data_IF_599515355538
#
_entry.id   IF_599515355538
#
_cell.length_a   1.000
_cell.length_b   1.000
_cell.length_c   1.000
_cell.angle_alpha   90.00
_cell.angle_beta   90.00
_cell.angle_gamma   90.00
#
_symmetry.space_group_name_H-M   'P 1'
#
loop_
_entity.id
_entity.type
_entity.pdbx_description
1 polymer ?
#
# COMPACT_ATOMS: atom_id res chain seq x y z
N UNK A 1 -13.60 -12.87 -4.68
CA UNK A 1 -13.34 -11.52 -3.40
C UNK A 1 -12.24 -12.09 -3.21
N UNK A 2 -11.79 -10.43 -3.49
CA UNK A 2 -10.31 -10.51 -3.24
C UNK A 2 -9.61 -10.74 -1.86
N UNK A 3 -8.31 -11.13 -2.18
CA UNK A 3 -7.41 -11.41 -0.98
C UNK A 3 -6.86 -10.41 -0.45
N UNK A 4 -6.69 -10.01 0.54
CA UNK A 4 -6.77 -8.72 1.59
C UNK A 4 -5.20 -8.56 2.13
N UNK A 5 -4.29 -7.44 2.49
CA UNK A 5 -3.72 -7.58 2.93
C UNK A 5 -4.12 -7.10 5.05
N UNK A 6 -3.24 -7.59 5.79
CA UNK A 6 -3.56 -8.03 7.02
C UNK A 6 -1.89 -7.73 7.84
N UNK A 7 -1.86 -6.65 8.99
CA UNK A 7 -1.07 -6.62 9.71
C UNK A 7 -0.29 -5.64 9.20
N UNK A 8 1.10 -5.47 10.78
CA UNK A 8 2.32 -4.41 10.23
C UNK A 8 3.98 -4.98 10.76
N UNK A 9 4.21 -4.85 10.13
CA UNK A 9 5.75 -5.50 10.50
C UNK A 9 7.15 -4.20 10.18
N UNK A 10 8.21 -4.04 11.37
CA UNK A 10 9.10 -3.69 10.67
C UNK A 10 10.44 -4.37 9.76
N UNK A 11 10.82 -3.74 9.13
CA UNK A 11 11.97 -4.87 8.14
C UNK A 11 12.93 -3.84 7.93
N UNK A 12 14.17 -4.23 7.77
CA UNK A 12 16.00 -3.94 7.79
C UNK A 12 15.97 -3.38 6.31
N UNK A 13 16.22 -2.62 5.90
CA UNK A 13 16.84 -1.67 3.66
C UNK A 13 18.03 -1.66 4.44
N UNK A 14 18.61 -2.51 3.56
CA UNK A 14 20.00 -2.91 3.05
C UNK A 14 20.65 -1.98 2.10
N UNK A 15 21.86 -1.83 1.98
CA UNK A 15 22.71 -0.38 1.46
C UNK A 15 22.19 -0.36 0.31
N UNK A 16 21.63 -1.54 -0.32
CA UNK A 16 21.17 -1.55 -2.06
C UNK A 16 19.87 -1.18 -2.03
N UNK A 17 19.18 -0.63 -1.03
CA UNK A 17 17.92 -0.90 -0.89
C UNK A 17 17.17 -1.72 -0.91
N UNK A 18 17.55 -2.92 -0.70
CA UNK A 18 16.61 -4.18 -0.97
C UNK A 18 15.96 -4.61 0.60
N UNK A 19 14.75 -4.86 0.67
CA UNK A 19 13.72 -4.91 1.68
C UNK A 19 12.82 -6.59 1.65
N UNK A 20 12.43 -7.03 2.78
CA UNK A 20 11.93 -8.02 2.43
C UNK A 20 10.09 -7.75 2.45
N UNK A 21 9.53 -8.42 1.69
CA UNK A 21 8.04 -7.98 1.86
C UNK A 21 7.29 -9.25 3.02
N UNK A 22 6.51 -8.76 3.83
CA UNK A 22 5.88 -10.10 4.62
C UNK A 22 5.81 -10.92 3.34
N UNK A 23 6.04 -12.12 4.02
CA UNK A 23 5.07 -13.88 4.11
C UNK A 23 3.59 -13.57 3.52
N UNK A 24 2.71 -13.20 4.20
CA UNK A 24 1.24 -12.72 3.71
C UNK A 24 0.97 -11.80 2.79
N UNK A 25 2.32 -10.78 2.78
CA UNK A 25 1.85 -9.62 1.89
C UNK A 25 2.12 -10.73 0.17
N UNK A 26 3.36 -11.18 0.26
CA UNK A 26 3.82 -11.37 -0.69
C UNK A 26 2.56 -12.63 -1.47
N UNK A 27 1.70 -13.63 -0.50
CA UNK A 27 1.02 -14.53 -0.93
C UNK A 27 -0.61 -13.35 -1.75
N UNK A 28 -0.83 -12.54 -1.46
CA UNK A 28 -1.98 -11.68 -1.63
C UNK A 28 -1.21 -10.84 -3.01
N UNK A 29 -0.16 -10.82 -3.31
CA UNK A 29 0.66 -10.14 -4.76
C UNK A 29 0.68 -11.37 -5.30
N UNK A 30 0.86 -12.41 -4.93
CA UNK A 30 1.14 -13.89 -6.21
C UNK A 30 -0.32 -13.97 -6.55
N UNK A 31 -1.63 -13.81 -5.69
CA UNK A 31 -2.58 -13.93 -5.91
C UNK A 31 -3.18 -12.74 -7.35
N UNK A 32 -2.60 -11.69 -6.65
CA UNK A 32 -3.04 -10.53 -7.49
C UNK A 32 -2.38 -10.24 -8.48
N UNK A 33 -1.55 -10.50 -9.38
CA UNK A 33 -0.58 -10.55 -10.60
C UNK A 33 -1.36 -11.70 -11.26
N UNK A 34 -1.70 -11.36 -12.47
CA UNK A 34 -2.89 -12.46 -13.31
C UNK A 34 -1.68 -12.83 -14.48
N UNK A 35 -0.29 -12.30 -14.62
CA UNK A 35 0.74 -12.84 -15.25
C UNK A 35 1.69 -13.70 -14.06
N UNK A 36 1.48 -14.07 -12.99
CA UNK A 36 2.21 -14.24 -11.87
C UNK A 36 1.96 -16.10 -12.52
N UNK A 37 2.74 -16.84 -12.88
CA UNK A 37 2.42 -18.42 -12.70
C UNK A 37 3.14 -18.85 -11.05
N UNK A 38 2.27 -20.28 -10.37
CA UNK A 38 2.76 -20.83 -9.66
C UNK A 38 4.55 -21.35 -9.53
N UNK A 39 5.06 -20.55 -8.67
CA UNK A 39 6.28 -20.63 -8.28
C UNK A 39 7.51 -19.50 -8.71
N UNK A 40 6.70 -18.46 -9.39
CA UNK A 40 7.37 -17.54 -9.95
C UNK A 40 7.36 -16.49 -9.46
N UNK A 41 8.28 -15.45 -9.08
CA UNK A 41 8.20 -14.04 -8.28
C UNK A 41 6.77 -13.05 -8.70
N UNK A 42 6.09 -12.90 -7.77
CA UNK A 42 5.00 -11.58 -8.43
C UNK A 42 5.43 -10.36 -8.50
N UNK A 43 4.80 -9.45 -8.80
CA UNK A 43 4.99 -7.88 -9.01
C UNK A 43 4.31 -6.98 -8.50
N UNK A 44 4.62 -5.81 -8.01
CA UNK A 44 4.14 -5.26 -7.00
C UNK A 44 3.97 -3.71 -8.09
N UNK A 45 3.02 -2.99 -7.45
CA UNK A 45 2.68 -1.80 -8.14
C UNK A 45 2.81 -0.68 -7.14
N UNK A 46 4.34 0.18 -6.86
CA UNK A 46 4.33 1.15 -5.75
C UNK A 46 3.74 2.55 -6.74
N UNK A 47 2.86 3.40 -6.29
CA UNK A 47 2.86 4.60 -6.02
C UNK A 47 3.41 5.13 -5.02
N UNK A 48 4.47 6.58 -6.14
CA UNK A 48 5.39 7.21 -5.20
C UNK A 48 4.95 8.57 -5.31
N UNK A 49 3.53 9.12 -5.82
CA UNK A 49 3.44 10.39 -5.92
C UNK A 49 2.36 11.17 -5.20
N UNK A 50 3.13 10.66 -3.85
CA UNK A 50 2.75 11.71 -2.42
C UNK A 50 3.64 12.77 -2.24
N UNK A 51 2.82 13.84 -2.21
CA UNK A 51 3.51 15.24 -2.00
C UNK A 51 4.23 15.88 -1.28
N UNK A 52 3.80 15.05 -0.13
CA UNK A 52 4.31 15.20 1.23
C UNK A 52 5.63 14.41 1.52
N UNK A 53 5.36 13.34 0.83
CA UNK A 53 6.32 12.47 0.96
C UNK A 53 6.42 11.09 2.45
N UNK A 54 4.87 11.33 2.74
CA UNK A 54 4.64 10.50 3.27
C UNK A 54 4.79 8.83 3.36
N UNK A 55 4.57 8.36 2.49
CA UNK A 55 4.75 6.91 2.46
C UNK A 55 4.14 6.72 1.03
N UNK A 56 5.08 5.38 0.50
CA UNK A 56 4.61 4.42 -0.43
C UNK A 56 3.53 3.77 -0.62
N UNK A 57 2.50 3.65 -1.38
CA UNK A 57 1.06 3.19 -1.59
C UNK A 57 1.49 1.95 -2.91
N UNK A 58 1.12 0.70 -2.02
CA UNK A 58 1.56 -0.23 -2.71
C UNK A 58 0.17 -1.55 -3.11
N UNK A 59 0.25 -1.34 -4.53
CA UNK A 59 -1.44 -2.62 -5.40
C UNK A 59 -0.39 -4.08 -5.86
N UNK A 60 -1.48 -4.60 -5.50
CA UNK A 60 -1.41 -6.10 -6.46
C UNK A 60 -1.60 -4.96 -7.98
N UNK A 61 -0.99 -6.04 -9.31
CA UNK A 61 -1.17 -5.77 -10.49
C UNK A 61 -2.73 -5.36 -10.56
N UNK A 62 -3.11 -6.46 -10.30
CA UNK A 62 -5.32 -6.64 -10.55
C UNK A 62 -5.67 -5.51 -9.47
N UNK A 63 -5.32 -4.83 -8.62
CA UNK A 63 -5.95 -3.73 -7.90
C UNK A 63 -5.89 -2.38 -8.66
N UNK A 64 -4.27 -2.43 -8.98
CA UNK A 64 -3.75 -0.88 -9.56
C UNK A 64 -4.35 -0.72 -10.74
N UNK A 65 -4.67 -2.00 -12.09
CA UNK A 65 -5.90 -2.19 -13.17
C UNK A 65 -6.90 -1.78 -12.81
N UNK A 66 -7.81 -2.34 -11.57
CA UNK A 66 -8.91 -1.37 -11.09
C UNK A 66 -9.05 -0.21 -11.09
N UNK A 67 -8.02 0.59 -10.32
CA UNK A 67 -7.97 1.76 -9.81
C UNK A 67 -8.09 2.27 -11.46
N UNK A 68 -6.95 2.35 -12.01
CA UNK A 68 -7.07 2.73 -13.58
C UNK A 68 -8.07 2.79 -14.28
N UNK A 69 -8.72 1.27 -14.39
CA UNK A 69 -10.22 1.86 -15.28
C UNK A 69 -11.15 2.51 -14.06
N UNK A 70 -11.14 3.03 -13.10
CA UNK A 70 -12.03 3.93 -12.44
C UNK A 70 -11.72 5.02 -12.79
N UNK A 71 -10.34 5.53 -12.93
CA UNK A 71 -9.87 6.61 -13.27
C UNK A 71 -10.42 6.79 -14.44
N UNK A 72 -9.66 6.07 -15.32
CA UNK A 72 -10.43 5.99 -17.22
C UNK A 72 -12.00 6.23 -17.10
N UNK A 73 -12.95 6.25 -16.00
CA UNK A 73 -14.60 5.89 -16.39
C UNK A 73 -14.88 7.67 -16.00
N UNK A 74 -13.87 8.38 -15.82
CA UNK A 74 -13.89 10.01 -15.21
C UNK A 74 -14.52 10.44 -16.59
N UNK A 75 -14.90 11.37 -16.75
CA UNK A 75 -14.99 12.52 -17.88
C UNK A 75 -14.22 12.95 -18.29
N UNK A 76 -13.29 13.50 -19.17
CA UNK A 76 -12.38 13.78 -19.28
C UNK A 76 -11.37 15.33 -18.80
N UNK A 77 -12.60 15.94 -18.74
CA UNK A 77 -13.23 17.53 -18.42
C UNK A 77 -12.90 17.41 -16.70
N UNK A 78 -13.00 16.08 -15.79
CA UNK A 78 -13.81 16.09 -14.76
C UNK A 78 -12.36 15.95 -13.90
N UNK A 79 -12.65 17.19 -13.11
CA UNK A 79 -11.16 17.99 -12.57
C UNK A 79 -10.51 16.77 -11.30
N UNK A 80 -11.33 16.21 -11.23
CA UNK A 80 -10.24 14.86 -10.25
C UNK A 80 -9.76 13.89 -10.83
N UNK A 81 -9.91 14.14 -12.52
CA UNK A 81 -9.06 12.91 -13.53
C UNK A 81 -7.85 13.39 -13.46
N UNK A 82 -7.14 14.51 -13.52
CA UNK A 82 -6.11 14.50 -13.83
C UNK A 82 -4.91 14.40 -12.14
N UNK A 83 -5.55 15.46 -11.16
CA UNK A 83 -4.90 14.62 -9.95
C UNK A 83 -4.83 13.12 -9.63
N UNK A 84 -5.66 12.62 -9.55
CA UNK A 84 -5.68 11.17 -10.02
C UNK A 84 -4.85 10.22 -10.45
N UNK A 85 -4.38 10.66 -11.91
CA UNK A 85 -3.74 10.06 -12.88
C UNK A 85 -2.24 10.40 -12.51
N UNK A 86 -2.01 11.89 -12.07
CA UNK A 86 -0.95 12.16 -11.65
C UNK A 86 -0.34 10.77 -10.25
N UNK A 87 -1.18 10.76 -9.75
CA UNK A 87 -0.89 10.45 -8.30
C UNK A 87 -0.52 8.62 -8.33
N UNK A 88 -1.97 8.27 -9.27
CA UNK A 88 -1.65 6.30 -9.68
C UNK A 88 -1.64 5.88 -11.05
N UNK A 89 -1.43 6.96 -12.01
CA UNK A 89 -1.01 6.51 -13.53
C UNK A 89 0.61 6.82 -13.18
N UNK A 90 1.06 8.22 -13.34
CA UNK A 90 2.60 8.62 -14.18
C UNK A 90 3.44 8.38 -12.65
N UNK A 91 3.16 8.40 -11.68
CA UNK A 91 4.36 8.24 -10.67
C UNK A 91 3.95 6.56 -9.91
N UNK A 92 4.34 5.56 -10.95
CA UNK A 92 3.78 4.40 -10.36
C UNK A 92 4.36 3.47 -10.77
N UNK A 93 5.44 2.45 -10.63
CA UNK A 93 6.77 1.62 -11.05
C UNK A 93 6.29 0.51 -10.65
N UNK A 94 6.27 -0.54 -11.75
CA UNK A 94 6.26 -2.09 -11.05
C UNK A 94 7.99 -2.73 -10.59
N UNK A 95 7.67 -3.43 -9.54
CA UNK A 95 8.62 -3.89 -9.01
C UNK A 95 8.54 -5.51 -9.05
N UNK A 96 9.69 -6.27 -9.67
CA UNK A 96 9.11 -7.46 -9.52
C UNK A 96 10.07 -8.03 -8.07
N UNK A 97 9.86 -9.17 -6.98
CA UNK A 97 10.52 -9.74 -6.09
C UNK A 97 11.40 -10.25 -6.64
N UNK A 98 12.93 -10.81 -5.72
CA UNK A 98 13.14 -11.52 -6.03
C UNK A 98 13.04 -12.96 -5.77
N UNK A 99 13.67 -13.81 -5.71
CA UNK A 99 13.43 -15.75 -5.34
C UNK A 99 13.29 -15.41 -4.12
N UNK A 100 14.02 -14.47 -3.05
CA UNK A 100 13.70 -14.13 -1.49
C UNK A 100 13.06 -13.36 -1.09
N UNK A 101 11.87 -12.89 -2.03
CA UNK A 101 10.99 -12.58 -1.59
C UNK A 101 11.13 -10.96 -1.42
N UNK A 102 11.96 -9.94 -2.38
CA UNK A 102 12.60 -9.11 -1.71
C UNK A 102 12.19 -8.03 -2.62
N UNK A 103 11.86 -6.69 -2.41
CA UNK A 103 11.91 -6.05 -3.66
C UNK A 103 13.32 -4.36 -3.21
N UNK A 104 13.12 -4.57 -4.28
CA UNK A 104 14.71 -3.01 -4.67
C UNK A 104 14.14 -1.56 -4.37
N UNK A 105 14.20 -0.97 -3.34
CA UNK A 105 13.86 0.97 -3.25
C UNK A 105 14.88 1.54 -3.28
N UNK A 106 14.94 1.95 -4.60
CA UNK A 106 15.81 3.14 -5.21
C UNK A 106 16.04 4.03 -4.35
N UNK A 107 16.97 4.65 -4.19
CA UNK A 107 17.07 5.76 -3.49
C UNK A 107 15.83 7.22 -4.22
N UNK A 108 15.79 7.03 -5.18
CA UNK A 108 14.23 8.00 -5.88
C UNK A 108 13.00 7.70 -5.11
N UNK A 109 13.04 6.22 -4.95
CA UNK A 109 12.42 6.20 -4.04
C UNK A 109 12.24 6.04 -2.64
N UNK A 110 13.07 5.79 -1.63
CA UNK A 110 13.49 5.86 -0.16
C UNK A 110 13.49 7.53 -0.24
N UNK A 111 14.44 8.09 -0.74
CA UNK A 111 15.02 9.81 0.02
C UNK A 111 13.44 10.28 0.04
N UNK A 112 12.79 10.74 -0.91
CA UNK A 112 11.54 11.67 -0.46
C UNK A 112 10.34 11.29 0.45
N UNK A 113 10.54 9.72 0.58
CA UNK A 113 10.14 9.71 2.04
C UNK A 113 10.86 8.92 3.37
N UNK A 114 11.88 9.32 3.36
CA UNK A 114 12.89 9.52 4.34
C UNK A 114 13.02 8.20 4.86
N UNK A 115 13.11 6.94 3.88
CA UNK A 115 13.11 5.65 4.59
C UNK A 115 14.57 5.51 4.06
N UNK A 116 15.14 5.17 5.33
CA UNK A 116 16.38 4.41 5.68
C UNK A 116 16.80 3.53 5.73
N UNK A 117 17.40 2.77 6.78
CA UNK A 117 17.81 1.40 7.04
C UNK A 117 17.15 0.56 7.70
N UNK A 118 15.70 1.01 7.74
CA UNK A 118 14.31 0.63 8.36
C UNK A 118 13.34 0.59 7.67
N UNK A 119 12.13 0.20 7.42
CA UNK A 119 11.22 0.66 6.82
C UNK A 119 9.67 0.00 7.19
N UNK A 120 8.57 0.61 7.38
CA UNK A 120 7.21 -0.21 8.39
C UNK A 120 6.67 -0.44 7.02
N UNK A 121 6.00 -1.80 7.27
CA UNK A 121 4.94 -2.32 6.18
C UNK A 121 3.55 -1.84 6.87
N UNK A 122 2.50 -1.70 6.43
CA UNK A 122 1.42 -1.71 7.22
C UNK A 122 0.18 -1.73 5.92
N UNK A 123 -0.28 -2.95 6.42
CA UNK A 123 -1.86 -3.11 5.71
C UNK A 123 -2.98 -2.30 5.86
N UNK A 124 -3.14 -1.85 4.88
CA UNK A 124 -4.82 -1.38 4.09
C UNK A 124 -5.39 -1.78 3.74
N UNK A 125 -6.00 -2.90 3.80
CA UNK A 125 -6.78 -3.83 3.22
C UNK A 125 -6.39 -3.99 1.90
N UNK A 126 -6.71 -3.19 0.64
CA UNK A 126 -6.82 -2.94 -0.80
C UNK A 126 -5.49 -3.04 -1.28
N UNK A 127 -4.09 -2.21 0.05
CA UNK A 127 -2.97 -2.50 -0.79
C UNK A 127 -2.31 -2.52 0.56
N UNK A 128 -0.92 -2.38 0.56
CA UNK A 128 -0.15 -1.71 1.62
C UNK A 128 0.97 -0.69 1.60
N UNK A 129 1.03 -0.10 2.58
CA UNK A 129 2.05 1.21 2.68
C UNK A 129 3.36 1.10 3.05
N UNK A 130 4.14 1.89 2.47
CA UNK A 130 5.68 1.69 2.74
C UNK A 130 6.17 3.41 3.80
N UNK A 131 6.17 3.12 5.41
CA UNK A 131 6.80 4.14 5.53
C UNK A 131 8.10 4.15 6.67
N UNK A 132 9.14 5.26 6.54
CA UNK A 132 10.01 5.47 7.23
C UNK A 132 9.22 5.19 8.85
N UNK A 133 9.93 4.44 9.98
CA UNK A 133 9.43 4.62 11.42
C UNK A 133 9.02 5.72 11.99
N UNK A 134 9.74 7.00 11.80
CA UNK A 134 9.47 8.08 11.78
C UNK A 134 8.39 8.44 11.71
N UNK A 135 8.13 8.97 10.68
CA UNK A 135 7.15 9.35 9.88
C UNK A 135 5.42 8.50 10.46
N UNK A 136 5.89 7.24 10.54
CA UNK A 136 4.76 6.40 10.84
C UNK A 136 4.46 6.57 12.40
N UNK A 137 5.21 6.65 13.39
CA UNK A 137 4.95 7.03 14.54
C UNK A 137 4.35 8.39 14.87
N UNK A 138 3.99 9.34 13.64
CA UNK A 138 3.41 10.44 13.84
C UNK A 138 1.77 10.26 13.79
N UNK A 139 1.70 9.38 12.74
CA UNK A 139 0.11 8.71 12.30
C UNK A 139 -0.11 7.88 13.33
N UNK A 140 0.90 6.96 13.99
CA UNK A 140 0.08 5.98 14.80
C UNK A 140 -0.24 6.40 16.66
N UNK A 141 0.75 7.69 16.35
CA UNK A 141 0.43 9.02 17.89
C UNK A 141 -1.31 9.71 17.19
N UNK A 142 -1.71 9.71 16.30
CA UNK A 142 -2.99 9.88 15.85
C UNK A 142 -3.59 9.37 15.77
N UNK A 143 -3.72 7.77 15.52
CA UNK A 143 -4.78 6.62 15.90
C UNK A 143 -4.56 6.12 17.04
N UNK A 144 -3.67 6.02 17.88
CA UNK A 144 -3.93 6.02 19.77
C UNK A 144 -4.68 7.03 20.39
N UNK A 145 -4.92 8.03 20.27
CA UNK A 145 -5.29 9.20 20.51
C UNK A 145 -7.03 8.68 20.22
N UNK A 146 -7.32 8.66 18.47
CA UNK A 146 -8.58 8.23 18.64
C UNK A 146 -9.29 7.09 19.56
N UNK A 147 -8.31 6.15 19.19
CA UNK A 147 -8.88 4.75 19.85
C UNK A 147 -9.01 4.95 21.44
N UNK A 148 -8.20 6.22 22.21
CA UNK A 148 -8.41 6.30 23.80
C UNK A 148 -9.82 7.16 23.85
N UNK A 149 -10.30 7.88 22.88
CA UNK A 149 -11.45 8.07 22.75
C UNK A 149 -12.35 6.97 22.32
N UNK A 150 -12.48 5.84 21.95
CA UNK A 150 -13.18 4.51 21.49
C UNK A 150 -13.22 4.16 22.58
N UNK A 151 -12.20 3.81 23.68
CA UNK A 151 -12.11 2.46 24.48
C UNK A 151 -13.47 2.82 25.84
N UNK A 152 -14.06 3.79 25.59
CA UNK A 152 -15.36 3.63 26.41
C UNK A 152 -16.56 3.50 25.54
N UNK A 153 -16.44 3.04 24.44
CA UNK A 153 -17.54 2.14 23.17
C UNK A 153 -17.56 1.18 23.93
N UNK A 154 -18.73 0.08 24.16
CA UNK A 154 -18.86 -1.01 24.11
C UNK A 154 -17.96 -1.68 22.87
N UNK A 155 -18.38 -1.52 21.78
CA UNK A 155 -18.38 -2.24 20.85
C UNK A 155 -17.77 -1.05 19.48
N UNK A 156 -16.43 -1.39 18.93
CA UNK A 156 -15.77 -0.61 17.83
C UNK A 156 -16.75 -0.91 16.63
N UNK A 157 -17.30 -1.78 16.75
CA UNK A 157 -17.80 -2.40 15.32
C UNK A 157 -19.23 -1.80 15.17
N UNK A 158 -19.67 -0.97 16.09
CA UNK A 158 -20.99 0.12 16.00
C UNK A 158 -20.76 0.99 14.82
N UNK A 159 -19.51 1.51 14.21
CA UNK A 159 -19.12 2.26 14.11
C UNK A 159 -19.46 2.17 12.26
N UNK A 160 -20.28 0.56 12.29
CA UNK A 160 -19.83 0.01 10.80
C UNK A 160 -21.83 -0.24 10.70
N UNK A 161 -22.51 0.14 11.75
CA UNK A 161 -23.92 -0.20 11.87
C UNK A 161 -24.52 0.66 10.59
N UNK A 162 -24.24 1.82 9.61
CA UNK A 162 -24.85 2.88 9.23
C UNK A 162 -24.13 2.29 7.43
N UNK A 163 -23.21 1.15 7.88
CA UNK A 163 -22.52 0.88 5.97
C UNK A 163 -23.21 -0.64 5.74
N UNK A 164 -23.72 -0.20 4.76
CA UNK A 164 -24.66 -1.31 3.99
C UNK A 164 -23.32 -2.86 3.49
N UNK A 165 -23.70 -3.58 4.01
CA UNK A 165 -23.26 -5.32 3.39
C UNK A 165 -23.48 -5.03 1.98
N UNK A 166 -21.48 -5.09 1.74
CA UNK A 166 -21.43 -5.67 0.33
C UNK A 166 -22.20 -6.64 -0.41
N UNK A 167 -23.06 -6.82 -1.61
CA UNK A 167 -24.20 -7.05 -2.00
C UNK A 167 -23.13 -8.72 -2.61
N UNK A 168 -24.00 -9.94 -2.54
CA UNK A 168 -22.98 -11.31 -2.50
C UNK A 168 -22.78 -11.44 -4.19
#
# INVERSE_FOLDING_TARGET
MGVTFRGESLHKVDSKGRVSIPAGFRRVLEAGDPDCSPGQPPRVAVAYGDRVGRRLECFTIDEMNALGTRIRSLPRKDPRREPLTELYVRNVVELTLDDNGRIVLGQALRAPFAIGGEARFVAELDHFEIWSPEKYADKQARIEAVLEEMEQADDPLALLDDVPEPEA
#
